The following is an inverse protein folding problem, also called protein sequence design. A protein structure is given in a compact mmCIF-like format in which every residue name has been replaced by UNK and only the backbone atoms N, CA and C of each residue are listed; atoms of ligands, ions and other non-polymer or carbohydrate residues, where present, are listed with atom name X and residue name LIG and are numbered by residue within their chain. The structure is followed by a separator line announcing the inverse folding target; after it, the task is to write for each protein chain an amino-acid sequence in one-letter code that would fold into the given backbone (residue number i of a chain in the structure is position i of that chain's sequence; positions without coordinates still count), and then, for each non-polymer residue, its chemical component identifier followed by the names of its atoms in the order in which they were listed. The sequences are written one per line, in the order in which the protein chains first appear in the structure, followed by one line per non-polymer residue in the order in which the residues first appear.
data_IF_325194160716
#
_entry.id   IF_325194160716
#
_cell.length_a   1.000
_cell.length_b   1.000
_cell.length_c   1.000
_cell.angle_alpha   90.00
_cell.angle_beta   90.00
_cell.angle_gamma   90.00
#
_symmetry.space_group_name_H-M   'P 1'
#
loop_
_entity.id
_entity.type
_entity.pdbx_description
1 polymer ?
#
# COMPACT_ATOMS: atom_id res chain seq x y z
N UNK A 1 -18.49 -5.63 4.35
CA UNK A 1 -18.07 -5.86 2.68
C UNK A 1 -16.63 -5.07 2.20
N UNK A 2 -15.83 -5.92 1.55
CA UNK A 2 -14.66 -4.85 1.10
C UNK A 2 -14.40 -4.91 -0.34
N UNK A 3 -15.08 -4.21 -1.12
CA UNK A 3 -14.16 -3.95 -2.34
C UNK A 3 -12.67 -3.20 -2.95
N UNK A 4 -12.26 -3.77 -3.39
CA UNK A 4 -10.55 -3.85 -4.18
C UNK A 4 -10.49 -3.10 -5.80
N UNK A 5 -10.13 -1.86 -5.92
CA UNK A 5 -9.86 -1.65 -7.02
C UNK A 5 -8.38 -1.32 -7.48
N UNK A 6 -7.76 -1.82 -8.37
CA UNK A 6 -6.44 -1.53 -9.10
C UNK A 6 -6.66 -0.43 -10.02
N UNK A 7 -5.90 0.52 -9.51
CA UNK A 7 -6.08 1.72 -10.18
C UNK A 7 -5.02 1.72 -11.34
N UNK A 8 -3.45 1.29 -10.87
CA UNK A 8 -2.80 1.14 -11.83
C UNK A 8 -1.54 0.84 -11.22
N UNK A 9 -0.68 -0.47 -11.93
CA UNK A 9 0.79 -0.90 -10.88
C UNK A 9 0.44 -1.85 -9.81
N UNK A 10 0.81 -1.28 -8.52
CA UNK A 10 0.99 -1.72 -7.55
C UNK A 10 -0.41 -0.82 -6.67
N UNK A 11 -0.77 0.04 -7.58
CA UNK A 11 -1.73 1.49 -6.61
C UNK A 11 -3.25 0.74 -6.58
N UNK A 12 -3.33 0.63 -5.43
CA UNK A 12 -4.82 -0.12 -5.16
C UNK A 12 -5.67 0.43 -4.05
N UNK A 13 -6.93 0.92 -4.50
CA UNK A 13 -7.52 1.58 -3.58
C UNK A 13 -8.58 0.03 -2.59
N UNK A 14 -8.80 0.01 -1.68
CA UNK A 14 -9.34 -0.43 -0.58
C UNK A 14 -10.41 -0.15 0.07
N UNK A 15 -11.85 -0.46 -0.20
CA UNK A 15 -12.64 0.23 0.80
C UNK A 15 -13.54 -0.83 1.50
N UNK A 16 -13.86 -0.39 2.71
CA UNK A 16 -14.89 -1.07 3.68
C UNK A 16 -15.92 -0.39 3.93
N UNK A 17 -17.12 -0.47 4.15
CA UNK A 17 -18.06 0.33 4.96
C UNK A 17 -18.18 1.46 5.45
N UNK A 18 -16.59 1.90 6.16
CA UNK A 18 -16.08 3.19 7.09
C UNK A 18 -14.36 3.46 6.97
N UNK A 19 -13.98 2.66 6.21
CA UNK A 19 -12.29 2.80 5.43
C UNK A 19 -12.12 2.59 4.26
N UNK A 20 -11.48 3.83 4.00
CA UNK A 20 -10.65 3.66 2.47
C UNK A 20 -9.13 3.98 2.59
N UNK A 21 -8.60 3.03 2.20
CA UNK A 21 -7.32 2.65 1.89
C UNK A 21 -7.01 2.87 0.70
N UNK A 22 -5.28 3.95 0.38
CA UNK A 22 -5.03 3.67 -0.96
C UNK A 22 -3.19 3.20 -1.04
N UNK A 23 -2.86 2.33 -1.36
CA UNK A 23 -2.00 1.77 -1.08
C UNK A 23 -0.95 2.08 -2.82
N UNK A 24 0.47 2.48 -2.11
CA UNK A 24 1.49 2.71 -3.42
C UNK A 24 0.77 3.63 -4.52
N UNK A 25 0.64 4.42 -4.42
CA UNK A 25 0.21 5.37 -5.45
C UNK A 25 0.95 5.83 -6.40
N UNK A 26 0.87 5.54 -7.17
CA UNK A 26 1.84 5.76 -8.79
C UNK A 26 0.56 6.33 -10.10
N UNK A 27 0.61 7.41 -9.97
CA UNK A 27 -0.28 8.22 -10.99
C UNK A 27 0.00 8.69 -12.26
N UNK A 28 1.23 8.65 -12.86
CA UNK A 28 2.35 9.48 -13.34
C UNK A 28 2.32 8.37 -14.65
N UNK A 29 2.16 8.31 -15.84
CA UNK A 29 2.89 7.16 -16.64
C UNK A 29 3.79 6.93 -17.10
N UNK A 30 5.30 7.50 -17.27
CA UNK A 30 6.62 7.63 -16.54
C UNK A 30 7.21 7.20 -15.61
N UNK A 31 8.05 5.85 -15.29
CA UNK A 31 8.59 5.64 -14.23
C UNK A 31 9.99 5.12 -14.45
N UNK A 32 10.94 4.76 -13.40
CA UNK A 32 12.54 5.16 -13.53
C UNK A 32 12.61 6.26 -14.20
N UNK A 33 12.78 7.43 -14.35
CA UNK A 33 13.19 8.43 -15.25
C UNK A 33 12.74 8.07 -16.88
N UNK A 34 11.82 8.02 -17.05
CA UNK A 34 11.30 7.36 -18.12
C UNK A 34 11.67 6.21 -18.75
N UNK A 35 12.36 4.98 -18.14
CA UNK A 35 12.78 3.81 -18.68
C UNK A 35 11.49 2.91 -18.59
N UNK A 36 10.41 3.19 -17.78
CA UNK A 36 9.35 2.26 -17.64
C UNK A 36 8.59 3.03 -17.85
N UNK A 37 7.29 2.43 -19.10
CA UNK A 37 6.06 3.27 -19.36
C UNK A 37 4.91 2.13 -18.70
N UNK A 38 4.05 3.30 -18.37
CA UNK A 38 2.50 1.88 -18.19
C UNK A 38 1.96 2.11 -19.13
N UNK A 39 1.81 1.07 -19.80
CA UNK A 39 0.56 0.92 -20.42
C UNK A 39 -0.38 -0.58 -20.26
N UNK A 40 -2.12 0.15 -20.10
CA UNK A 40 -2.37 1.33 -21.43
C UNK A 40 -1.24 2.58 -20.01
N UNK A 41 -2.40 3.56 -20.75
CA UNK A 41 -1.81 4.95 -19.92
C UNK A 41 -2.76 4.98 -18.44
N UNK A 42 -2.67 5.75 -17.25
CA UNK A 42 -3.61 5.96 -16.80
C UNK A 42 -4.27 6.76 -17.08
N UNK A 43 -5.57 6.57 -17.24
CA UNK A 43 -6.42 7.42 -16.89
C UNK A 43 -7.24 7.61 -15.94
N UNK A 44 -6.74 8.68 -14.74
CA UNK A 44 -7.51 8.40 -13.58
C UNK A 44 -8.14 9.83 -13.50
N UNK A 45 -9.41 9.48 -12.82
CA UNK A 45 -10.47 10.78 -12.66
C UNK A 45 -10.67 10.54 -10.55
N UNK A 46 -9.89 11.91 -10.37
CA UNK A 46 -9.30 12.00 -9.16
C UNK A 46 -10.94 12.16 -8.55
N UNK A 47 -12.35 12.58 -9.12
CA UNK A 47 -13.04 12.69 -8.46
C UNK A 47 -13.75 11.62 -8.18
N UNK A 48 -13.58 10.46 -8.62
CA UNK A 48 -13.98 9.41 -8.27
C UNK A 48 -13.28 8.24 -7.07
N UNK A 49 -11.93 9.11 -6.43
CA UNK A 49 -11.46 8.92 -5.34
C UNK A 49 -12.14 9.81 -4.42
N UNK A 50 -12.91 8.96 -3.22
CA UNK A 50 -12.87 9.58 -1.88
C UNK A 50 -11.71 9.55 -0.98
N UNK A 51 -12.19 10.25 -0.29
CA UNK A 51 -11.03 10.87 1.17
C UNK A 51 -10.55 9.41 1.47
N UNK A 52 -9.49 9.79 2.07
CA UNK A 52 -8.73 8.60 2.45
C UNK A 52 -8.36 8.09 3.81
N UNK A 53 -8.62 7.11 4.49
CA UNK A 53 -8.06 6.81 6.01
C UNK A 53 -6.77 6.92 6.30
N UNK A 54 -6.63 6.17 4.92
CA UNK A 54 -5.16 5.28 5.10
C UNK A 54 -3.92 5.38 4.16
N UNK A 55 -2.96 5.73 3.68
CA UNK A 55 -2.33 6.25 3.03
C UNK A 55 -0.93 4.68 3.63
N UNK A 56 -0.64 3.60 2.49
CA UNK A 56 -0.26 2.66 2.56
C UNK A 56 1.08 3.02 1.24
N UNK A 57 2.26 3.27 2.26
CA UNK A 57 3.51 2.87 1.07
C UNK A 57 4.30 1.79 2.05
N UNK A 58 4.48 0.41 0.54
CA UNK A 58 5.21 -0.31 1.21
C UNK A 58 6.30 -0.67 1.22
N UNK A 59 7.22 -0.19 0.16
CA UNK A 59 8.58 0.49 -0.10
C UNK A 59 9.20 1.47 -0.55
N UNK A 60 10.01 1.95 -0.93
CA UNK A 60 11.18 2.59 -1.53
C UNK A 60 11.11 2.80 -2.73
N UNK A 61 10.68 1.85 -3.84
CA UNK A 61 11.02 1.49 -5.12
C UNK A 61 9.96 2.64 -5.90
N UNK A 62 10.44 3.07 -7.15
CA UNK A 62 10.18 3.88 -7.18
C UNK A 62 8.62 4.02 -8.03
N UNK A 63 8.25 2.59 -8.15
CA UNK A 63 7.14 1.99 -9.47
C UNK A 63 6.08 1.87 -7.64
N UNK A 64 6.51 1.70 -6.53
CA UNK A 64 5.62 2.35 -5.15
C UNK A 64 5.75 3.10 -4.92
N UNK A 65 6.78 4.06 -5.03
CA UNK A 65 6.99 5.07 -3.61
C UNK A 65 7.24 6.32 -4.95
N UNK A 66 5.97 6.95 -5.81
CA UNK A 66 6.51 7.75 -6.74
C UNK A 66 5.63 9.28 -6.07
N UNK A 67 7.20 10.10 -5.95
CA UNK A 67 7.10 11.30 -4.99
C UNK A 67 6.15 12.13 -5.96
N UNK A 68 6.06 12.22 -7.13
CA UNK A 68 5.49 13.23 -7.97
C UNK A 68 3.25 12.57 -7.36
N UNK A 69 3.56 12.02 -8.00
CA UNK A 69 1.68 11.34 -7.09
C UNK A 69 1.68 11.75 -5.62
N UNK A 70 2.81 11.87 -4.71
CA UNK A 70 2.42 11.95 -3.34
C UNK A 70 2.55 13.45 -3.42
N UNK A 71 3.48 14.28 -3.81
CA UNK A 71 3.58 15.86 -3.75
C UNK A 71 1.87 16.54 -4.66
N UNK A 72 1.60 15.68 -5.50
CA UNK A 72 0.19 16.32 -6.00
C UNK A 72 -0.61 15.45 -4.93
N UNK A 73 -0.69 14.42 -4.36
CA UNK A 73 -1.73 13.75 -3.50
C UNK A 73 -2.26 14.94 -2.20
N UNK A 74 -1.01 15.26 -1.71
CA UNK A 74 -1.04 16.25 -0.03
C UNK A 74 -1.51 17.45 -0.64
N UNK A 75 -1.31 18.35 -1.64
CA UNK A 75 -2.20 19.36 -2.20
C UNK A 75 -3.46 19.01 -2.33
N UNK A 76 -3.82 17.74 -2.91
CA UNK A 76 -5.52 17.62 -2.67
C UNK A 76 -6.34 16.96 -1.50
N UNK A 77 -6.77 18.49 -1.47
CA UNK A 77 -7.54 18.36 -0.15
C UNK A 77 -8.95 17.40 0.40
N UNK A 78 -9.54 16.94 -0.84
CA UNK A 78 -10.78 16.29 -1.40
C UNK A 78 -10.66 14.84 -0.97
N UNK A 79 -9.12 14.54 -1.53
CA UNK A 79 -8.55 12.96 -1.35
C UNK A 79 -7.80 12.97 0.37
N UNK A 80 -7.06 13.67 0.20
CA UNK A 80 -5.57 13.67 1.64
C UNK A 80 -6.07 14.63 2.59
N UNK A 81 -6.84 14.23 3.87
CA UNK A 81 -7.14 15.38 5.14
C UNK A 81 -5.70 15.24 5.77
N UNK A 82 -5.64 16.10 7.10
CA UNK A 82 -4.96 15.63 7.82
C UNK A 82 -4.89 14.84 9.09
N UNK A 83 -6.06 14.43 9.27
CA UNK A 83 -6.21 12.93 9.64
C UNK A 83 -5.96 11.89 9.29
N UNK A 84 -5.63 11.68 7.61
CA UNK A 84 -5.29 10.48 7.21
C UNK A 84 -3.67 9.96 7.45
N UNK A 85 -3.88 8.66 8.01
CA UNK A 85 -2.75 7.62 8.36
C UNK A 85 -1.92 7.60 7.34
N UNK A 86 -0.65 7.35 7.34
CA UNK A 86 0.54 6.81 6.47
C UNK A 86 1.19 5.79 7.63
N UNK A 87 1.03 4.38 6.70
CA UNK A 87 1.74 3.48 7.32
C UNK A 87 2.92 3.19 6.58
N UNK A 88 4.22 3.29 6.65
CA UNK A 88 4.91 3.06 6.38
C UNK A 88 6.44 2.44 6.67
N UNK A 89 7.03 1.83 6.04
CA UNK A 89 8.03 0.61 6.58
C UNK A 89 9.48 1.66 7.49
N UNK A 90 10.14 0.99 8.37
CA UNK A 90 11.46 1.74 8.97
C UNK A 90 12.34 1.85 7.75
N UNK A 91 12.20 2.80 7.10
CA UNK A 91 13.45 3.13 5.63
C UNK A 91 13.40 5.03 6.25
N UNK A 92 14.52 5.43 6.45
CA UNK A 92 15.19 6.49 6.91
C UNK A 92 14.53 7.89 5.65
N UNK A 93 15.23 6.86 4.78
CA UNK A 93 14.77 7.86 3.23
C UNK A 93 13.51 8.35 2.72
N UNK A 94 12.54 7.08 2.85
CA UNK A 94 10.93 7.74 2.88
C UNK A 94 10.73 8.27 3.60
N UNK A 95 10.68 8.21 4.57
CA UNK A 95 10.16 9.11 5.77
C UNK A 95 11.02 10.57 5.74
N UNK A 96 11.81 10.72 5.58
CA UNK A 96 12.47 12.28 5.06
C UNK A 96 11.73 12.61 4.11
N UNK A 97 11.87 12.00 3.26
CA UNK A 97 10.72 12.55 1.98
C UNK A 97 9.21 12.57 1.93
N UNK A 98 9.19 11.51 3.00
CA UNK A 98 7.52 11.92 2.93
C UNK A 98 7.41 13.23 3.90
N UNK A 99 8.37 13.58 4.66
CA UNK A 99 8.47 14.89 5.65
C UNK A 99 8.69 16.24 5.26
N UNK A 100 9.19 16.03 4.54
CA UNK A 100 10.07 17.09 3.46
C UNK A 100 8.11 17.68 2.96
N UNK A 101 7.71 16.49 2.07
CA UNK A 101 6.24 16.81 1.64
C UNK A 101 5.67 17.13 2.22
N UNK A 102 5.17 17.71 3.65
CA UNK A 102 4.60 17.59 4.82
C UNK A 102 3.69 16.81 5.48
N UNK A 103 3.97 15.48 4.98
CA UNK A 103 3.19 14.17 5.87
C UNK A 103 3.63 14.47 7.07
N UNK A 104 2.34 14.54 7.97
CA UNK A 104 2.28 14.43 9.33
C UNK A 104 1.82 13.34 10.27
N UNK A 105 0.48 12.60 9.97
CA UNK A 105 0.71 11.30 10.55
C UNK A 105 1.06 9.96 9.86
N UNK A 106 2.59 9.97 10.63
CA UNK A 106 3.14 8.89 9.40
C UNK A 106 3.15 8.01 11.13
N UNK A 107 2.90 6.63 10.81
CA UNK A 107 3.30 5.22 11.82
C UNK A 107 4.35 4.14 10.88
N UNK A 108 5.06 4.38 11.50
CA UNK A 108 6.35 2.99 11.31
C UNK A 108 5.27 1.69 11.74
N UNK A 109 5.50 0.85 10.51
CA UNK A 109 4.63 -0.42 10.91
C UNK A 109 6.02 -1.37 11.33
N UNK A 110 5.68 -2.18 12.34
CA UNK A 110 6.35 -3.75 12.88
C UNK A 110 5.52 -4.69 12.01
N UNK A 111 5.94 -5.91 12.07
CA UNK A 111 5.78 -7.39 11.45
C UNK A 111 4.08 -7.76 12.21
N UNK A 112 3.23 -8.27 11.75
CA UNK A 112 2.26 -8.46 12.28
C UNK A 112 1.57 -7.51 13.39
N UNK A 113 1.97 -6.36 13.90
CA UNK A 113 1.44 -5.12 14.86
C UNK A 113 -0.18 -5.22 13.88
N UNK A 114 -1.09 -5.34 15.02
CA UNK A 114 -2.15 -5.28 14.58
C UNK A 114 -3.12 -3.54 14.72
N UNK A 115 -3.57 -2.96 13.53
CA UNK A 115 -3.40 -1.30 13.41
C UNK A 115 -5.17 -1.18 13.55
N UNK A 116 -6.05 -0.68 14.34
CA UNK A 116 -7.31 -0.95 14.18
C UNK A 116 -7.61 0.39 13.50
N UNK A 117 -8.08 0.55 12.59
CA UNK A 117 -8.59 1.89 11.79
C UNK A 117 -10.39 1.70 11.53
N UNK A 118 -11.30 2.26 12.08
CA UNK A 118 -12.50 2.57 11.72
C UNK A 118 -13.18 0.93 12.04
N UNK A 119 -13.56 0.59 11.07
CA UNK A 119 -13.71 -1.10 11.00
C UNK A 119 -12.97 -1.67 10.33
N UNK A 120 -11.83 -1.89 10.17
CA UNK A 120 -11.06 -2.55 9.81
C UNK A 120 -9.33 -2.92 10.81
N UNK A 121 -9.26 -3.61 10.61
CA UNK A 121 -7.85 -4.29 11.15
C UNK A 121 -6.70 -4.40 10.50
N UNK A 122 -5.91 -3.57 9.99
CA UNK A 122 -4.39 -3.88 8.99
C UNK A 122 -3.28 -4.10 9.68
N UNK A 123 -2.79 -5.30 9.18
CA UNK A 123 -1.53 -6.34 9.65
C UNK A 123 -0.61 -6.25 8.86
N UNK A 124 0.65 -5.29 8.95
CA UNK A 124 1.81 -5.45 7.91
C UNK A 124 1.91 -6.86 7.86
N UNK A 125 2.40 -7.52 7.10
CA UNK A 125 3.24 -8.41 6.49
C UNK A 125 4.73 -8.72 6.11
N UNK A 126 5.71 -9.39 6.85
CA UNK A 126 6.89 -8.94 6.72
C UNK A 126 7.35 -9.78 5.11
N UNK A 127 8.03 -9.44 4.83
CA UNK A 127 9.16 -9.79 3.76
C UNK A 127 10.44 -10.30 3.65
N UNK A 128 11.30 -11.56 3.30
CA UNK A 128 11.97 -12.31 3.02
C UNK A 128 13.48 -11.82 2.09
N UNK A 129 12.26 -10.79 1.29
CA UNK A 129 13.77 -9.91 0.52
C UNK A 129 15.64 -9.66 1.06
N UNK A 130 15.91 -10.74 0.96
CA UNK A 130 17.46 -10.81 1.25
C UNK A 130 18.22 -9.85 0.11
N UNK A 131 17.87 -9.67 -0.97
CA UNK A 131 18.49 -8.89 -1.49
C UNK A 131 18.48 -7.49 -2.17
N UNK A 132 17.59 -6.74 -1.51
CA UNK A 132 17.02 -5.81 -0.96
C UNK A 132 17.94 -5.36 0.08
N UNK A 133 18.46 -3.83 0.04
CA UNK A 133 19.05 -3.35 0.97
C UNK A 133 17.92 -2.39 1.80
N UNK A 134 16.65 -2.22 2.04
CA UNK A 134 15.70 -1.21 2.44
C UNK A 134 14.28 -2.41 2.61
N UNK A 135 13.66 -2.11 3.71
CA UNK A 135 12.42 -2.88 4.25
C UNK A 135 11.73 -2.63 3.40
N UNK A 136 10.28 -3.97 3.66
CA UNK A 136 9.33 -3.75 2.86
C UNK A 136 8.23 -4.49 3.65
N UNK A 137 7.13 -3.99 3.32
CA UNK A 137 5.97 -5.11 4.06
C UNK A 137 4.81 -5.04 2.94
N UNK A 138 3.94 -5.92 2.99
CA UNK A 138 2.61 -6.56 2.63
C UNK A 138 1.37 -5.86 3.84
N UNK A 139 0.32 -5.96 3.03
CA UNK A 139 -0.41 -5.54 3.94
C UNK A 139 -1.89 -6.25 4.08
N UNK A 140 -2.37 -6.87 5.30
CA UNK A 140 -3.63 -7.61 6.19
C UNK A 140 -4.80 -6.63 5.96
N UNK A 141 -5.72 -6.64 5.38
CA UNK A 141 -6.24 -5.46 5.66
C UNK A 141 -8.10 -6.63 5.71
N UNK A 142 -8.60 -6.20 7.31
CA UNK A 142 -9.59 -7.46 7.90
C UNK A 142 -10.75 -6.84 8.15
N UNK A 143 -12.01 -6.84 8.16
CA UNK A 143 -13.24 -6.12 8.45
C UNK A 143 -14.00 -6.91 9.05
N UNK A 144 -13.57 -7.92 9.88
CA UNK A 144 -13.82 -9.16 10.32
C UNK A 144 -14.72 -9.97 9.76
N UNK A 145 -15.29 -10.16 8.92
CA UNK A 145 -15.86 -11.16 8.01
C UNK A 145 -14.90 -11.63 6.26
N UNK A 146 -14.15 -10.47 6.24
CA UNK A 146 -13.48 -11.17 4.73
C UNK A 146 -12.04 -10.11 5.20
N UNK A 147 -11.00 -11.16 4.72
CA UNK A 147 -9.58 -10.65 4.45
C UNK A 147 -8.90 -10.69 3.06
N UNK A 148 -8.46 -9.25 3.28
CA UNK A 148 -7.56 -8.67 1.89
C UNK A 148 -6.29 -9.23 2.24
N UNK A 149 -5.28 -9.31 1.28
CA UNK A 149 -3.88 -9.42 1.50
C UNK A 149 -3.04 -8.78 0.09
N UNK A 150 -2.83 -7.70 0.22
CA UNK A 150 -2.06 -6.92 -0.76
C UNK A 150 -0.43 -7.07 -0.15
N UNK A 151 0.04 -8.44 -0.92
CA UNK A 151 1.12 -8.55 -0.74
C UNK A 151 2.50 -8.25 -1.69
N UNK A 152 1.88 -6.99 -2.53
CA UNK A 152 3.01 -6.40 -3.15
C UNK A 152 3.86 -6.98 -3.70
N UNK A 153 5.20 -6.54 -4.19
CA UNK A 153 6.33 -7.75 -4.23
C UNK A 153 7.22 -8.52 -2.79
N UNK A 154 6.38 -8.17 -2.02
CA UNK A 154 6.92 -9.39 -0.95
C UNK A 154 7.54 -11.01 -1.07
N UNK A 155 8.63 -10.95 -0.76
CA UNK A 155 8.68 -12.40 -1.03
C UNK A 155 8.17 -13.16 1.02
N UNK A 156 7.52 -14.04 0.68
CA UNK A 156 7.48 -14.87 1.39
C UNK A 156 7.48 -16.37 1.69
N UNK A 157 7.86 -17.19 3.31
CA UNK A 157 7.75 -18.03 3.07
C UNK A 157 6.71 -19.05 3.31
N UNK A 158 6.72 -20.68 3.60
CA UNK A 158 5.56 -21.24 3.89
C UNK A 158 5.37 -20.83 5.51
N UNK A 159 6.40 -20.62 6.21
CA UNK A 159 5.96 -20.11 7.75
C UNK A 159 5.17 -19.21 7.82
N UNK A 160 5.86 -17.79 7.38
CA UNK A 160 4.71 -16.74 6.87
C UNK A 160 3.35 -16.90 6.76
N UNK A 161 3.15 -17.58 5.28
CA UNK A 161 1.87 -18.20 5.18
C UNK A 161 1.12 -19.09 6.31
N UNK A 162 1.48 -19.82 6.68
CA UNK A 162 1.39 -21.12 7.58
C UNK A 162 0.30 -19.94 8.67
N UNK A 163 1.45 -18.60 8.99
CA UNK A 163 1.28 -17.92 10.60
C UNK A 163 0.37 -17.05 9.78
N UNK A 164 -0.29 -16.10 8.69
CA UNK A 164 -1.16 -15.56 8.04
C UNK A 164 -2.24 -16.76 8.55
N UNK A 165 -2.75 -17.44 7.85
CA UNK A 165 -3.62 -18.37 7.63
C UNK A 165 -4.04 -18.94 9.41
N UNK A 166 -3.36 -19.25 10.73
CA UNK A 166 -3.78 -18.98 11.52
C UNK A 166 -4.30 -18.28 12.25
N UNK A 167 -3.92 -16.94 11.66
CA UNK A 167 -4.42 -15.32 12.25
C UNK A 167 -5.68 -15.61 11.77
N UNK A 168 -5.75 -15.14 10.39
CA UNK A 168 -6.93 -15.14 9.46
C UNK A 168 -8.05 -16.04 8.96
N UNK A 169 -7.26 -17.37 8.97
CA UNK A 169 -7.76 -18.18 8.11
C UNK A 169 -8.47 -18.03 7.11
N UNK A 170 -8.68 -18.44 6.25
CA UNK A 170 -8.52 -18.52 4.52
C UNK A 170 -8.88 -16.87 4.09
N UNK A 171 -7.42 -16.73 3.19
CA UNK A 171 -8.00 -15.61 2.68
C UNK A 171 -8.73 -15.67 1.65
N UNK A 172 -9.64 -13.93 1.60
CA UNK A 172 -10.89 -14.09 0.60
C UNK A 172 -9.96 -13.89 -1.18
N UNK A 173 -8.96 -12.88 -0.63
CA UNK A 173 -8.54 -11.78 -1.80
C UNK A 173 -6.85 -12.00 -1.43
N UNK A 174 -5.96 -12.50 -2.59
CA UNK A 174 -4.66 -11.69 -2.36
C UNK A 174 -4.52 -11.27 -3.74
N UNK A 175 -3.34 -9.58 -3.63
CA UNK A 175 -3.18 -9.39 -4.69
C UNK A 175 -1.28 -9.66 -4.53
N UNK A 176 -0.87 -9.92 -5.47
CA UNK A 176 0.17 -10.72 -5.58
C UNK A 176 1.25 -10.19 -7.03
N UNK A 177 2.63 -10.44 -6.77
CA UNK A 177 3.57 -10.51 -7.65
C UNK A 177 3.27 -11.56 -8.49
N UNK A 178 3.45 -11.79 -9.89
CA UNK A 178 3.48 -12.72 -10.73
C UNK A 178 4.90 -12.66 -11.23
N UNK A 179 5.77 -13.62 -11.07
CA UNK A 179 6.80 -13.65 -11.38
C UNK A 179 6.99 -14.59 -12.71
N UNK A 180 6.65 -14.37 -13.76
CA UNK A 180 7.27 -16.12 -15.03
C UNK A 180 8.22 -16.94 -14.68
N UNK A 181 7.89 -18.07 -13.97
CA UNK A 181 9.43 -18.67 -13.98
C UNK A 181 10.42 -19.00 -14.92
N UNK A 182 10.91 -18.38 -15.45
CA UNK A 182 11.89 -18.51 -16.70
C UNK A 182 12.76 -19.96 -16.67
#
# INVERSE_FOLDING_TARGET
MIKTTLIAHASMLIQSNKTTILTDPVWFDYLWEEVNVLCPSITLNLKQIPPIDVLNISHRHQDHFDVRTLAYLIQNKSIFTPNTMILAPKDDILIEVLTELNYKNIKIVEDFEAIKVNDVTLTPTPSLNEGDSFPEHGLLVNDGEVTVWNQVDTIVSPEIISYIHKLYGRLDFSHSRFLPLL
#
